data_IF_248990313041
#
_entry.id   IF_248990313041
#
_cell.length_a   1.000
_cell.length_b   1.000
_cell.length_c   1.000
_cell.angle_alpha   90.00
_cell.angle_beta   90.00
_cell.angle_gamma   90.00
#
_symmetry.space_group_name_H-M   'P 1'
#
loop_
_entity.id
_entity.type
_entity.pdbx_description
1 polymer ?
#
# COMPACT_ATOMS: atom_id res chain seq x y z
N UNK A 1 -29.34 -8.66 36.21
CA UNK A 1 -28.62 -9.09 35.30
C UNK A 1 -28.78 -8.88 33.95
N UNK A 2 -28.52 -7.56 33.13
CA UNK A 2 -28.44 -7.17 31.51
C UNK A 2 -27.50 -6.18 30.72
N UNK A 3 -26.62 -5.57 31.92
CA UNK A 3 -25.16 -5.01 31.36
C UNK A 3 -24.07 -5.81 30.74
N UNK A 4 -23.98 -7.32 30.33
CA UNK A 4 -23.01 -7.35 29.79
C UNK A 4 -23.83 -7.47 28.34
N UNK A 5 -24.89 -7.68 27.72
CA UNK A 5 -25.02 -7.85 26.47
C UNK A 5 -24.78 -6.06 25.56
N UNK A 6 -25.16 -5.22 26.84
CA UNK A 6 -24.91 -3.74 26.35
C UNK A 6 -23.41 -2.96 25.98
N UNK A 7 -22.44 -3.61 26.76
CA UNK A 7 -21.45 -3.82 26.57
C UNK A 7 -20.28 -4.52 25.21
N UNK A 8 -21.04 -5.45 25.00
CA UNK A 8 -21.31 -6.29 23.79
C UNK A 8 -21.35 -5.26 22.77
N UNK A 9 -22.63 -4.74 22.65
CA UNK A 9 -22.86 -3.81 21.26
C UNK A 9 -22.01 -2.69 21.31
N UNK A 10 -21.95 -1.57 22.12
CA UNK A 10 -21.14 -0.93 22.22
C UNK A 10 -19.27 -1.55 22.11
N UNK A 11 -18.87 -2.76 22.51
CA UNK A 11 -17.54 -2.82 21.38
C UNK A 11 -17.54 -3.20 20.51
N UNK A 12 -18.91 -3.72 19.80
CA UNK A 12 -19.11 -4.09 18.20
C UNK A 12 -19.15 -2.70 17.82
N UNK A 13 -20.05 -1.78 17.77
CA UNK A 13 -19.88 -0.61 17.22
C UNK A 13 -19.29 0.03 16.98
N UNK A 14 -18.07 0.19 18.08
CA UNK A 14 -17.11 1.05 18.23
C UNK A 14 -15.93 0.20 17.07
N UNK A 15 -15.46 -1.74 17.01
CA UNK A 15 -15.31 -2.26 16.24
C UNK A 15 -15.33 -1.96 14.89
N UNK A 16 -16.69 -1.99 14.35
CA UNK A 16 -17.34 -1.72 12.96
C UNK A 16 -16.72 -0.03 12.58
N UNK A 17 -17.12 0.66 13.51
CA UNK A 17 -16.66 2.25 13.05
C UNK A 17 -15.41 2.38 12.98
N UNK A 18 -14.14 1.54 13.51
CA UNK A 18 -13.00 1.84 13.09
C UNK A 18 -12.56 0.82 11.58
N UNK A 19 -13.21 -0.43 11.85
CA UNK A 19 -12.84 -1.46 10.88
C UNK A 19 -12.84 -0.58 9.39
N UNK A 20 -14.13 0.17 9.00
CA UNK A 20 -14.18 0.50 8.01
C UNK A 20 -12.75 1.58 7.24
N UNK A 21 -12.71 2.22 7.77
CA UNK A 21 -11.52 3.56 7.81
C UNK A 21 -10.19 2.60 7.56
N UNK A 22 -10.19 1.44 8.72
CA UNK A 22 -8.90 0.63 8.55
C UNK A 22 -8.44 0.04 7.76
N UNK A 23 -10.10 -0.47 7.13
CA UNK A 23 -9.94 -1.18 5.80
C UNK A 23 -9.43 -0.81 4.67
N UNK A 24 -9.96 0.71 4.41
CA UNK A 24 -10.08 1.36 3.34
C UNK A 24 -8.71 2.18 3.48
N UNK A 25 -7.99 2.77 4.64
CA UNK A 25 -6.67 2.81 4.44
C UNK A 25 -5.79 2.06 4.09
N UNK A 26 -5.63 0.73 4.94
CA UNK A 26 -4.92 -0.15 3.83
C UNK A 26 -5.05 -0.16 2.17
N UNK A 27 -5.97 -1.10 2.00
CA UNK A 27 -6.76 -0.95 0.36
C UNK A 27 -6.22 0.56 -0.10
N UNK A 28 -6.41 1.35 -0.04
CA UNK A 28 -6.48 2.56 -0.71
C UNK A 28 -4.83 3.36 -0.57
N UNK A 29 -4.32 3.59 0.75
CA UNK A 29 -3.24 3.79 1.38
C UNK A 29 -1.90 3.21 1.46
N UNK A 30 -1.91 1.90 2.13
CA UNK A 30 -0.44 1.01 2.10
C UNK A 30 -0.34 0.04 1.06
N UNK A 31 -1.43 -0.93 0.59
CA UNK A 31 -1.40 -1.38 -0.68
C UNK A 31 -1.12 -1.09 -1.62
N UNK A 32 -0.96 0.33 -2.27
CA UNK A 32 -0.50 1.04 -3.51
C UNK A 32 1.04 1.16 -3.33
N UNK A 33 1.30 1.72 -1.74
CA UNK A 33 2.61 2.45 -1.20
C UNK A 33 3.48 0.79 -1.57
N UNK A 34 2.92 -0.07 -1.52
CA UNK A 34 3.89 -1.77 -1.32
C UNK A 34 3.83 -1.42 -3.09
N UNK A 35 3.00 -1.44 -3.90
CA UNK A 35 3.22 -1.56 -5.27
C UNK A 35 3.85 -0.33 -5.72
N UNK A 36 4.28 0.74 -5.39
CA UNK A 36 4.92 1.37 -5.77
C UNK A 36 6.49 1.18 -5.55
N UNK A 37 6.46 0.44 -4.06
CA UNK A 37 7.77 0.22 -3.64
C UNK A 37 8.36 -1.06 -4.77
N UNK A 38 7.66 -2.56 -4.74
CA UNK A 38 8.02 -3.06 -5.79
C UNK A 38 8.06 -2.42 -7.11
N UNK A 39 7.73 -1.75 -7.34
CA UNK A 39 7.90 -1.07 -8.82
C UNK A 39 9.16 -0.67 -9.29
N UNK A 40 9.74 0.00 -7.83
CA UNK A 40 10.83 0.80 -8.21
C UNK A 40 11.98 0.28 -8.53
N UNK A 41 11.64 -1.26 -7.69
CA UNK A 41 12.70 -2.33 -8.28
C UNK A 41 12.52 -3.48 -8.88
N UNK A 42 11.70 -3.08 -9.81
CA UNK A 42 11.29 -3.43 -10.88
C UNK A 42 11.29 -3.13 -12.35
N UNK A 43 11.70 -4.11 -13.38
CA UNK A 43 11.91 -3.23 -14.96
C UNK A 43 10.19 -3.49 -15.14
N UNK A 44 9.57 -2.26 -15.31
CA UNK A 44 8.10 -2.30 -15.66
C UNK A 44 7.69 -1.14 -16.26
N UNK A 45 7.07 -1.16 -17.71
CA UNK A 45 6.90 -0.26 -17.94
C UNK A 45 4.99 0.22 -18.44
N UNK A 46 4.21 -0.61 -17.46
CA UNK A 46 2.61 -0.33 -17.59
C UNK A 46 2.06 -1.21 -18.54
N UNK A 47 2.59 -2.16 -19.55
CA UNK A 47 1.58 -2.90 -20.16
C UNK A 47 2.07 -4.36 -20.46
N UNK A 48 3.57 -4.64 -19.75
CA UNK A 48 4.60 -6.01 -19.93
C UNK A 48 3.94 -6.71 -19.06
N UNK A 49 3.12 -7.75 -19.00
CA UNK A 49 3.01 -8.77 -18.31
C UNK A 49 4.17 -9.47 -17.42
N UNK A 50 5.52 -9.42 -17.58
CA UNK A 50 6.23 -9.86 -16.79
C UNK A 50 6.92 -8.67 -16.62
N UNK A 51 7.13 -8.82 -15.12
CA UNK A 51 7.62 -7.91 -14.24
C UNK A 51 9.20 -8.16 -13.67
N UNK A 52 10.06 -7.89 -14.67
CA UNK A 52 11.48 -8.51 -14.02
C UNK A 52 12.31 -7.51 -13.06
N UNK A 53 12.27 -8.11 -11.59
CA UNK A 53 13.33 -7.34 -10.81
C UNK A 53 14.39 -7.49 -11.24
N UNK A 54 14.96 -5.84 -10.76
CA UNK A 54 16.57 -5.54 -11.13
C UNK A 54 16.90 -4.84 -10.12
N UNK A 55 16.18 -4.52 -8.81
CA UNK A 55 16.95 -4.46 -7.80
C UNK A 55 17.29 -2.62 -7.48
N UNK A 56 18.52 -2.35 -7.20
CA UNK A 56 18.71 -1.41 -7.34
C UNK A 56 18.98 -0.37 -8.63
N UNK A 57 18.83 -0.75 -10.26
CA UNK A 57 19.43 -0.06 -11.05
C UNK A 57 18.65 1.05 -11.45
N UNK A 58 17.16 0.90 -11.10
CA UNK A 58 16.02 2.14 -11.90
C UNK A 58 16.58 3.17 -10.85
N UNK A 59 17.20 3.17 -9.36
CA UNK A 59 17.56 3.92 -8.82
C UNK A 59 19.00 5.09 -9.47
N UNK A 60 19.43 3.83 -9.87
CA UNK A 60 21.18 4.14 -10.42
C UNK A 60 20.89 5.11 -11.65
N UNK A 61 19.93 4.50 -12.86
CA UNK A 61 19.75 5.19 -13.93
C UNK A 61 19.13 6.72 -14.12
N UNK A 62 18.25 7.06 -12.81
CA UNK A 62 17.63 8.27 -12.90
C UNK A 62 18.93 8.67 -12.22
N UNK A 63 19.80 8.45 -11.45
CA UNK A 63 20.77 9.49 -10.96
C UNK A 63 22.18 9.40 -11.50
N UNK A 64 22.23 8.42 -13.00
CA UNK A 64 23.18 8.84 -13.48
C UNK A 64 23.10 9.10 -15.19
N UNK A 65 21.70 9.16 -15.22
CA UNK A 65 21.42 9.99 -16.60
C UNK A 65 20.91 11.33 -16.67
N UNK A 66 21.53 11.89 -17.90
CA UNK A 66 21.77 13.50 -17.73
C UNK A 66 20.72 14.16 -18.44
N UNK A 67 19.41 13.68 -18.59
CA UNK A 67 18.15 13.84 -18.80
C UNK A 67 17.58 13.53 -17.83
N UNK A 68 17.82 13.35 -17.16
CA UNK A 68 17.03 13.25 -15.12
C UNK A 68 17.31 14.41 -14.25
N UNK A 69 18.79 14.76 -14.52
CA UNK A 69 19.53 15.57 -13.76
C UNK A 69 19.69 17.01 -14.37
N UNK A 70 19.08 17.73 -15.51
CA UNK A 70 19.06 18.84 -16.13
C UNK A 70 18.69 19.68 -15.07
#
# INVERSE_FOLDING_TARGET
MKSNNLRKKERSVAFFFLFFPILLLVTFGLLPIFHLFQYSVTSWNGLSDVKEFVGADNFIKIITDPDYIK
#
